data_IF_220655971309
#
_entry.id   IF_220655971309
#
_cell.length_a   1.000
_cell.length_b   1.000
_cell.length_c   1.000
_cell.angle_alpha   90.00
_cell.angle_beta   90.00
_cell.angle_gamma   90.00
#
_symmetry.space_group_name_H-M   'P 1'
#
loop_
_entity.id
_entity.type
_entity.pdbx_description
1 polymer ?
#
# COMPACT_ATOMS: atom_id res chain seq x y z
N UNK A 1 5.45 15.54 20.10
CA UNK A 1 6.16 15.84 19.07
C UNK A 1 5.87 16.61 18.14
N UNK A 2 6.45 17.65 17.93
CA UNK A 2 6.22 18.85 16.56
C UNK A 2 5.54 18.43 15.37
N UNK A 3 5.44 19.31 14.89
CA UNK A 3 4.42 19.00 13.26
C UNK A 3 5.10 18.78 12.30
N UNK A 4 6.53 19.18 12.55
CA UNK A 4 7.74 18.58 11.42
C UNK A 4 7.72 17.36 11.32
N UNK A 5 7.98 16.79 12.86
CA UNK A 5 8.18 15.24 13.00
C UNK A 5 7.17 14.71 12.53
N UNK A 6 5.67 14.97 13.02
CA UNK A 6 4.32 14.04 12.56
C UNK A 6 4.60 13.98 11.16
N UNK A 7 5.22 15.14 10.46
CA UNK A 7 4.43 15.37 8.77
C UNK A 7 5.53 14.40 8.12
N UNK A 8 6.74 14.11 8.78
CA UNK A 8 8.16 13.43 8.42
C UNK A 8 8.01 11.74 8.59
N UNK A 9 6.84 11.53 9.88
CA UNK A 9 6.59 9.76 10.08
C UNK A 9 5.97 9.68 9.30
N UNK A 10 4.22 10.20 9.30
CA UNK A 10 3.66 9.87 8.30
C UNK A 10 3.91 9.87 6.89
N UNK A 11 4.99 10.54 6.15
CA UNK A 11 5.96 10.34 4.57
C UNK A 11 6.59 9.32 4.77
N UNK A 12 7.34 8.45 5.89
CA UNK A 12 7.91 7.59 6.05
C UNK A 12 7.00 6.10 5.66
N UNK A 13 6.16 6.17 6.34
CA UNK A 13 5.30 5.15 6.28
C UNK A 13 4.59 5.39 4.91
N UNK A 14 4.01 6.59 4.54
CA UNK A 14 3.85 6.58 3.69
C UNK A 14 4.37 5.36 2.16
N UNK A 15 5.80 5.74 2.36
CA UNK A 15 6.96 5.30 1.10
C UNK A 15 6.88 3.51 1.53
N UNK A 16 7.11 3.44 2.76
CA UNK A 16 7.01 1.72 3.24
C UNK A 16 5.85 1.24 2.93
N UNK A 17 4.65 1.65 2.49
CA UNK A 17 2.88 1.31 2.33
C UNK A 17 3.25 1.47 0.77
N UNK A 18 3.88 2.25 -0.27
CA UNK A 18 4.29 1.74 -1.48
C UNK A 18 4.90 0.85 -1.76
N UNK A 19 6.11 0.86 -1.59
CA UNK A 19 7.20 0.03 -1.34
C UNK A 19 6.18 -1.64 -1.21
N UNK A 20 5.44 -1.84 0.05
CA UNK A 20 5.04 -3.05 0.34
C UNK A 20 3.94 -3.26 -0.86
N UNK A 21 2.76 -2.66 -1.39
CA UNK A 21 2.57 -2.52 -2.45
C UNK A 21 2.91 -3.22 -3.86
N UNK A 22 4.13 -2.09 -3.96
CA UNK A 22 4.93 -3.03 -5.57
C UNK A 22 5.09 -4.34 -5.21
N UNK A 23 6.10 -4.61 -4.08
CA UNK A 23 6.90 -5.92 -3.88
C UNK A 23 5.19 -6.98 -3.48
N UNK A 24 4.08 -6.81 -3.13
CA UNK A 24 2.94 -8.01 -3.33
C UNK A 24 2.67 -8.16 -4.82
N UNK A 25 2.50 -7.10 -5.51
CA UNK A 25 2.06 -6.75 -7.11
C UNK A 25 3.13 -7.71 -7.74
N UNK A 26 4.19 -7.90 -7.54
CA UNK A 26 5.41 -8.37 -7.98
C UNK A 26 5.08 -10.08 -7.48
N UNK A 27 4.83 -10.36 -6.47
CA UNK A 27 4.68 -11.89 -6.07
C UNK A 27 3.23 -12.32 -6.87
N UNK A 28 2.32 -11.46 -6.81
CA UNK A 28 0.22 -11.81 -7.56
C UNK A 28 1.48 -12.07 -8.78
N UNK A 29 1.87 -11.14 -9.45
CA UNK A 29 2.66 -11.56 -11.41
C UNK A 29 3.00 -12.88 -11.23
N UNK A 30 4.40 -13.13 -10.33
CA UNK A 30 4.84 -14.50 -10.54
C UNK A 30 4.02 -15.52 -10.16
N UNK A 31 3.18 -15.81 -9.47
CA UNK A 31 2.27 -16.49 -9.02
C UNK A 31 0.80 -16.90 -9.98
N UNK A 32 0.87 -15.77 -10.49
CA UNK A 32 -0.81 -16.35 -11.57
C UNK A 32 -0.97 -17.02 -12.32
N UNK A 33 0.39 -17.59 -12.94
CA UNK A 33 -0.21 -18.75 -13.54
C UNK A 33 0.20 -20.28 -13.23
N UNK A 34 0.78 -20.09 -11.57
CA UNK A 34 0.45 -21.12 -11.07
C UNK A 34 -0.71 -22.26 -10.85
N UNK A 35 -0.94 -23.38 -10.72
CA UNK A 35 -1.95 -24.41 -10.50
C UNK A 35 -2.72 -24.67 -9.19
N UNK A 36 -1.86 -24.06 -8.07
CA UNK A 36 -2.37 -23.54 -6.77
C UNK A 36 -3.15 -22.56 -6.54
N UNK A 37 -4.65 -21.62 -6.19
CA UNK A 37 -4.76 -20.41 -6.13
C UNK A 37 -4.50 -20.18 -4.26
N UNK A 38 -4.42 -20.93 -3.89
CA UNK A 38 -4.21 -20.88 -2.16
C UNK A 38 -3.18 -19.20 -1.81
N UNK A 39 -1.74 -19.66 -2.81
CA UNK A 39 -0.90 -18.28 -2.56
C UNK A 39 -0.98 -17.18 -3.06
N UNK A 40 -1.76 -17.09 -4.56
CA UNK A 40 -2.58 -16.18 -5.21
C UNK A 40 -3.58 -15.08 -4.18
N UNK A 41 -4.24 -16.16 -3.36
CA UNK A 41 -5.65 -15.48 -2.67
C UNK A 41 -4.90 -14.67 -1.89
N UNK A 42 -3.42 -15.39 -1.17
CA UNK A 42 -3.36 -15.16 0.07
C UNK A 42 -2.52 -13.53 -0.31
N UNK A 43 -1.49 -13.48 -1.55
CA UNK A 43 -1.09 -12.46 -1.66
C UNK A 43 -2.70 -11.13 -2.19
N UNK A 44 -3.42 -11.46 -2.65
CA UNK A 44 -4.38 -10.55 -3.18
C UNK A 44 -4.80 -10.47 -1.75
N UNK A 45 -5.42 -11.03 -0.72
CA UNK A 45 -5.70 -10.38 0.64
C UNK A 45 -4.52 -9.54 1.40
N UNK A 46 -3.48 -9.34 1.30
CA UNK A 46 -2.44 -8.56 1.77
C UNK A 46 -2.39 -7.43 1.08
N UNK A 47 -2.40 -7.94 -0.33
CA UNK A 47 -2.84 -6.34 -1.25
C UNK A 47 -3.42 -5.65 -0.70
N UNK A 48 -5.15 -6.15 -0.38
CA UNK A 48 -6.25 -5.80 0.03
C UNK A 48 -5.52 -4.41 1.22
N UNK A 49 -5.36 -5.08 2.15
CA UNK A 49 -4.91 -4.67 3.22
C UNK A 49 -3.45 -3.25 3.18
N UNK A 50 -2.86 -2.92 2.70
CA UNK A 50 -1.98 -2.63 2.56
C UNK A 50 -2.60 -1.24 1.36
N UNK A 51 -3.61 -1.39 0.69
CA UNK A 51 -4.32 -0.92 0.25
C UNK A 51 -5.63 0.26 1.04
N UNK A 52 -5.52 -0.20 1.79
CA UNK A 52 -6.58 0.21 2.95
C UNK A 52 -5.68 0.73 3.94
N UNK A 53 -4.31 0.36 4.38
CA UNK A 53 -3.05 1.57 5.02
C UNK A 53 -3.63 2.69 4.34
N UNK A 54 -2.53 2.57 3.23
CA UNK A 54 -2.40 3.40 2.14
C UNK A 54 -3.56 4.80 2.35
N UNK A 55 -5.06 4.30 1.90
CA UNK A 55 -6.02 5.18 1.55
C UNK A 55 -6.09 5.90 3.72
N UNK A 56 -6.23 4.93 3.91
CA UNK A 56 -5.59 5.56 5.95
C UNK A 56 -4.59 7.14 6.00
N UNK A 57 -3.43 6.61 5.64
CA UNK A 57 -2.32 7.78 5.81
C UNK A 57 -2.44 8.62 4.27
N UNK A 58 -3.34 8.25 3.46
CA UNK A 58 -3.84 9.65 2.57
C UNK A 58 -4.71 10.58 3.23
N UNK A 59 -5.68 10.14 3.93
CA UNK A 59 -6.40 10.61 4.49
C UNK A 59 -5.92 11.62 5.69
N UNK A 60 -4.91 10.98 6.46
CA UNK A 60 -4.44 12.01 7.65
C UNK A 60 -3.73 13.19 7.29
N UNK A 61 -3.30 12.84 5.70
CA UNK A 61 -2.18 14.26 4.87
C UNK A 61 -3.31 15.19 4.71
N UNK A 62 -4.69 14.40 4.37
CA UNK A 62 -5.95 15.56 3.40
C UNK A 62 -5.92 15.59 2.24
N UNK A 63 -4.89 14.32 1.96
CA UNK A 63 -5.20 13.81 0.32
C UNK A 63 -6.21 12.88 0.33
N UNK A 64 -6.77 13.73 -0.94
CA UNK A 64 -8.08 12.42 -1.29
C UNK A 64 -7.16 11.55 -2.93
N UNK A 65 -7.86 10.19 -3.06
CA UNK A 65 -7.22 9.59 -4.27
C UNK A 65 -7.00 10.31 -5.52
N UNK A 66 -8.00 11.37 -5.58
CA UNK A 66 -8.74 11.98 -6.93
C UNK A 66 -7.63 12.98 -6.85
N UNK A 67 -6.72 13.42 -5.80
CA UNK A 67 -5.87 14.56 -6.25
C UNK A 67 -4.04 13.98 -6.53
N UNK A 68 -4.18 12.43 -6.65
CA UNK A 68 -3.24 11.49 -6.99
C UNK A 68 -3.25 11.50 -8.44
N UNK A 69 -4.67 11.33 -9.08
CA UNK A 69 -4.83 11.27 -10.51
C UNK A 69 -4.52 12.52 -11.62
N UNK A 70 -3.72 12.89 -12.23
CA UNK A 70 -2.96 13.46 -13.42
C UNK A 70 -2.77 13.43 -14.62
#
# INVERSE_FOLDING_TARGET
MNQQELSSEVNHELIGVLEQIQQIDYMIEMHTNDEDDFTLNQYQYKRTQFLQELRELLQQMNISPTDLVA
#
